data_IF_286589331092
#
_entry.id   IF_286589331092
#
_cell.length_a   1.000
_cell.length_b   1.000
_cell.length_c   1.000
_cell.angle_alpha   90.00
_cell.angle_beta   90.00
_cell.angle_gamma   90.00
#
_symmetry.space_group_name_H-M   'P 1'
#
loop_
_entity.id
_entity.type
_entity.pdbx_description
1 polymer ?
#
# COMPACT_ATOMS: atom_id res chain seq x y z
N UNK A 1 -7.03 1.49 -2.68
CA UNK A 1 -6.92 2.45 -1.08
C UNK A 1 -6.89 3.96 -1.63
N UNK A 2 -7.78 4.70 -0.60
CA UNK A 2 -6.57 6.15 -0.88
C UNK A 2 -6.23 6.58 0.48
N UNK A 3 -4.71 7.42 0.85
CA UNK A 3 -3.95 7.01 1.41
C UNK A 3 -2.94 8.40 1.51
N UNK A 4 -2.88 9.03 2.51
CA UNK A 4 -2.17 10.57 2.47
C UNK A 4 -0.84 10.24 2.33
N UNK A 5 -0.02 11.15 1.61
CA UNK A 5 1.19 11.59 0.92
C UNK A 5 1.91 12.26 2.71
N UNK A 6 2.26 10.60 2.95
CA UNK A 6 3.13 10.96 4.27
C UNK A 6 4.02 9.22 4.52
N UNK A 7 5.34 9.43 4.34
CA UNK A 7 6.26 8.76 4.14
C UNK A 7 5.99 7.04 4.56
N UNK A 8 5.07 7.34 5.95
CA UNK A 8 4.77 5.55 6.49
C UNK A 8 3.68 4.75 5.40
N UNK A 9 3.37 5.54 5.04
CA UNK A 9 1.83 5.35 4.06
C UNK A 9 2.07 5.28 2.50
N UNK A 10 3.18 5.93 1.86
CA UNK A 10 3.09 6.01 0.70
C UNK A 10 3.98 4.52 0.15
N UNK A 11 5.19 4.82 0.68
CA UNK A 11 6.15 3.61 1.76
C UNK A 11 5.51 2.39 0.87
N UNK A 12 4.34 2.13 1.55
CA UNK A 12 3.89 0.91 1.46
C UNK A 12 3.49 0.62 0.18
N UNK A 13 2.25 1.77 0.13
CA UNK A 13 1.09 1.91 -0.99
C UNK A 13 1.56 1.64 -2.36
N UNK A 14 2.69 2.51 -2.35
CA UNK A 14 3.48 2.58 -3.92
C UNK A 14 4.83 1.58 -4.20
N UNK A 15 5.24 0.89 -3.28
CA UNK A 15 6.33 -0.31 -3.41
C UNK A 15 4.89 -1.19 -4.13
N UNK A 16 3.60 -1.36 -3.59
CA UNK A 16 2.71 -2.64 -3.65
C UNK A 16 1.83 -1.91 -5.31
N UNK A 17 1.68 -0.96 -5.62
CA UNK A 17 1.20 -0.60 -6.67
C UNK A 17 -0.67 -0.70 -5.80
N UNK A 18 -0.81 -0.52 -4.84
CA UNK A 18 -2.08 -1.29 -3.75
C UNK A 18 -3.07 0.23 -3.87
N UNK A 19 -2.90 1.33 -4.20
CA UNK A 19 -3.60 2.62 -3.96
C UNK A 19 -3.49 3.71 -4.43
N UNK A 20 -4.02 4.74 -4.47
CA UNK A 20 -4.04 6.19 -4.73
C UNK A 20 -3.66 7.21 -3.57
N UNK A 21 -2.20 7.68 -3.59
CA UNK A 21 -1.62 8.90 -2.33
C UNK A 21 -2.35 9.73 -2.87
N UNK A 22 -2.70 10.83 -2.09
CA UNK A 22 -2.68 12.24 -2.00
C UNK A 22 -2.53 12.85 -1.20
N UNK A 23 -2.55 14.33 -1.53
CA UNK A 23 -2.18 14.88 -0.42
C UNK A 23 -2.88 15.48 0.34
N UNK A 24 -3.11 15.34 1.92
CA UNK A 24 -4.07 15.14 2.92
C UNK A 24 -4.80 16.84 2.84
N UNK A 25 -4.10 17.75 2.45
CA UNK A 25 -4.77 19.52 3.01
C UNK A 25 -5.07 19.87 1.39
N UNK A 26 -5.38 18.40 0.58
CA UNK A 26 -5.83 18.81 -0.96
C UNK A 26 -7.63 18.48 -0.75
N UNK A 27 -8.74 18.81 -0.43
CA UNK A 27 -9.71 18.13 -1.02
C UNK A 27 -10.37 17.52 -1.99
N UNK A 28 -9.82 18.47 -3.59
CA UNK A 28 -10.15 18.25 -4.79
C UNK A 28 -9.49 17.16 -4.86
N UNK A 29 -8.06 16.96 -4.55
CA UNK A 29 -7.56 15.64 -4.70
C UNK A 29 -7.97 14.26 -4.28
N UNK A 30 -8.36 14.35 -2.62
CA UNK A 30 -9.10 13.31 -2.15
C UNK A 30 -10.52 12.92 -2.49
N UNK A 31 -11.08 14.22 -3.00
CA UNK A 31 -12.53 13.56 -3.64
C UNK A 31 -12.31 13.19 -5.11
N UNK A 32 -11.41 13.59 -5.82
CA UNK A 32 -11.04 12.87 -6.69
C UNK A 32 -10.64 11.43 -6.97
N UNK A 33 -9.80 11.24 -6.31
CA UNK A 33 -9.31 9.79 -6.07
C UNK A 33 -10.32 8.68 -5.87
N UNK A 34 -11.13 9.13 -4.63
CA UNK A 34 -12.65 8.37 -4.21
C UNK A 34 -13.64 8.30 -5.38
N UNK A 35 -13.60 9.33 -6.01
CA UNK A 35 -14.62 9.32 -7.31
C UNK A 35 -14.27 8.27 -8.60
N UNK A 36 -12.72 8.58 -8.94
CA UNK A 36 -11.94 7.52 -9.43
C UNK A 36 -12.12 5.86 -8.72
N UNK A 37 -11.91 5.55 -8.38
CA UNK A 37 -11.88 4.61 -7.44
C UNK A 37 -13.46 3.95 -7.78
N UNK A 38 -14.57 4.72 -7.43
CA UNK A 38 -16.06 4.40 -7.50
C UNK A 38 -16.82 4.03 -8.63
N UNK A 39 -15.85 4.91 -9.94
CA UNK A 39 -16.21 4.89 -10.97
C UNK A 39 -15.53 4.11 -12.12
N UNK A 40 -14.44 3.71 -11.67
CA UNK A 40 -13.16 2.84 -12.51
C UNK A 40 -13.39 1.30 -12.23
N UNK A 41 -13.88 0.31 -12.31
CA UNK A 41 -14.00 -0.82 -11.37
C UNK A 41 -12.76 -2.04 -11.72
N UNK A 42 -12.19 -1.44 -13.00
CA UNK A 42 -10.78 -2.16 -13.46
C UNK A 42 -9.92 -1.65 -12.49
N UNK A 43 -9.30 -0.04 -12.78
CA UNK A 43 -8.68 0.25 -11.46
C UNK A 43 -8.87 -0.48 -9.99
N UNK A 44 -9.88 0.04 -9.42
CA UNK A 44 -10.07 -0.64 -8.12
C UNK A 44 -10.08 -2.08 -8.16
N UNK A 45 -10.13 -3.01 -9.24
CA UNK A 45 -10.51 -4.38 -9.00
C UNK A 45 -8.51 -4.79 -8.90
N UNK A 46 -7.63 -3.92 -9.64
CA UNK A 46 -6.26 -4.46 -9.93
C UNK A 46 -5.32 -4.14 -8.53
N UNK A 47 -6.12 -2.57 -7.87
CA UNK A 47 -5.11 -1.51 -6.87
C UNK A 47 -5.70 -2.44 -5.47
N UNK A 48 -7.00 -3.09 -5.57
CA UNK A 48 -7.83 -4.45 -4.51
C UNK A 48 -6.60 -5.75 -4.49
N UNK A 49 -6.70 -5.90 -5.84
CA UNK A 49 -5.77 -7.54 -5.89
C UNK A 49 -4.12 -7.33 -5.61
N UNK A 50 -3.71 -5.98 -5.90
CA UNK A 50 -2.54 -5.92 -5.20
C UNK A 50 -1.90 -5.73 -3.84
N UNK A 51 -2.81 -5.17 -3.24
CA UNK A 51 -2.94 -4.95 -2.31
C UNK A 51 -3.39 -6.32 -1.43
N UNK A 52 -4.17 -7.00 -1.78
CA UNK A 52 -4.74 -8.15 -1.20
C UNK A 52 -3.20 -9.51 -1.48
N UNK A 53 -2.66 -9.18 -2.87
CA UNK A 53 -0.94 -9.75 -2.42
C UNK A 53 -0.12 -9.06 -1.71
N UNK A 54 0.39 -8.07 -1.80
CA UNK A 54 1.09 -7.85 -1.26
C UNK A 54 0.99 -7.82 0.31
N UNK A 55 -0.45 -7.82 1.17
CA UNK A 55 -0.56 -7.96 2.67
C UNK A 55 -0.31 -9.83 2.73
N UNK A 56 -0.42 -10.62 1.67
CA UNK A 56 -0.17 -11.81 1.86
C UNK A 56 1.52 -12.26 1.44
N UNK A 57 2.36 -11.31 0.72
CA UNK A 57 3.63 -12.14 0.57
C UNK A 57 4.77 -10.74 0.68
N UNK A 58 4.55 -10.00 1.15
CA UNK A 58 5.20 -9.05 1.52
C UNK A 58 5.56 -8.48 2.58
N UNK A 59 4.42 -8.58 3.33
CA UNK A 59 3.90 -7.80 4.58
C UNK A 59 3.37 -8.78 5.82
N UNK A 60 3.33 -9.70 5.22
CA UNK A 60 2.59 -10.73 5.79
C UNK A 60 3.55 -11.34 7.30
N UNK A 61 3.25 -11.56 8.72
CA UNK A 61 4.34 -11.88 9.72
C UNK A 61 5.34 -13.01 9.25
N UNK A 62 5.19 -14.06 8.76
CA UNK A 62 5.68 -14.68 8.37
C UNK A 62 7.15 -14.34 7.86
N UNK A 63 6.88 -13.67 6.46
CA UNK A 63 7.87 -12.88 5.96
C UNK A 63 8.36 -11.85 6.70
N UNK A 64 8.20 -11.04 7.91
CA UNK A 64 8.92 -10.23 8.65
C UNK A 64 9.67 -10.73 9.49
N UNK A 65 9.35 -12.59 10.13
CA UNK A 65 9.96 -13.12 11.15
C UNK A 65 11.12 -13.50 10.68
N UNK A 66 11.16 -13.97 9.53
CA UNK A 66 12.42 -14.47 8.19
C UNK A 66 13.42 -13.35 8.14
N UNK A 67 12.91 -12.02 8.07
CA UNK A 67 13.78 -10.88 8.08
C UNK A 67 14.71 -10.52 9.32
N UNK A 68 14.19 -10.74 10.82
CA UNK A 68 14.08 -10.73 11.99
C UNK A 68 15.26 -11.99 12.11
N UNK A 69 14.97 -13.17 12.25
CA UNK A 69 15.71 -14.41 12.19
C UNK A 69 16.98 -13.39 11.35
N UNK A 70 16.98 -13.24 9.94
CA UNK A 70 18.17 -13.18 9.28
C UNK A 70 19.00 -12.10 10.07
N UNK A 71 18.64 -11.13 10.48
CA UNK A 71 19.01 -10.18 10.86
C UNK A 71 20.01 -10.23 12.39
N UNK A 72 19.00 -11.25 13.61
CA UNK A 72 19.93 -11.60 14.57
C UNK A 72 21.18 -12.73 13.81
N UNK A 73 21.25 -13.21 13.00
CA UNK A 73 21.80 -14.55 12.47
C UNK A 73 23.19 -13.43 11.68
N UNK A 74 22.88 -12.42 11.39
CA UNK A 74 24.03 -11.57 10.96
C UNK A 74 25.27 -11.13 12.29
N UNK A 75 24.02 -10.99 13.23
CA UNK A 75 25.49 -10.58 14.29
C UNK A 75 26.02 -11.50 15.25
N UNK A 76 25.99 -12.56 14.63
CA UNK A 76 26.50 -14.05 15.51
C UNK A 76 27.62 -14.67 14.27
#
# INVERSE_FOLDING_TARGET
>A
MVGSNVPPISKFVLRANSGIIVNPYNINEISLAIIQLLKNEELYTELSNNAKLAAQTLYNWKTEEEKIIKLYGSLT
#
